data_IF_049820743143
#
_entry.id   IF_049820743143
#
_cell.length_a   1.000
_cell.length_b   1.000
_cell.length_c   1.000
_cell.angle_alpha   90.00
_cell.angle_beta   90.00
_cell.angle_gamma   90.00
#
_symmetry.space_group_name_H-M   'P 1'
#
loop_
_entity.id
_entity.type
_entity.pdbx_description
1 polymer ?
#
# COMPACT_ATOMS: atom_id res chain seq x y z
N UNK A 1 1.54 -63.09 31.10
CA UNK A 1 0.88 -64.60 30.63
C UNK A 1 -0.80 -64.22 31.14
N UNK A 2 -1.15 -65.04 30.47
CA UNK A 2 -1.98 -65.02 28.94
C UNK A 2 -2.92 -64.30 28.84
N UNK A 3 -3.60 -64.72 27.44
CA UNK A 3 -3.88 -65.30 26.38
C UNK A 3 -4.90 -64.56 25.39
N UNK A 4 -4.41 -64.31 24.71
CA UNK A 4 -4.99 -65.09 22.91
C UNK A 4 -6.12 -65.47 22.95
N UNK A 5 -7.21 -64.68 22.00
CA UNK A 5 -8.05 -65.28 21.13
C UNK A 5 -8.35 -64.84 19.78
N UNK A 6 -8.05 -65.31 19.11
CA UNK A 6 -8.69 -65.44 17.45
C UNK A 6 -9.80 -66.02 16.90
N UNK A 7 -10.37 -65.63 16.03
CA UNK A 7 -11.42 -66.48 15.07
C UNK A 7 -12.35 -65.57 14.14
N UNK A 8 -11.78 -65.34 12.96
CA UNK A 8 -12.10 -66.14 11.65
C UNK A 8 -13.27 -66.42 11.21
N UNK A 9 -13.38 -66.17 9.61
CA UNK A 9 -14.26 -66.89 8.85
C UNK A 9 -15.75 -66.08 8.28
N UNK A 10 -15.85 -65.02 7.02
CA UNK A 10 -16.02 -65.89 5.66
C UNK A 10 -17.00 -65.72 5.53
N UNK A 11 -17.41 -65.46 4.09
CA UNK A 11 -18.08 -65.94 2.84
C UNK A 11 -19.41 -65.93 2.58
N UNK A 12 -20.08 -64.98 1.87
CA UNK A 12 -19.85 -65.43 -0.02
C UNK A 12 -20.68 -64.34 -0.20
N UNK A 13 -20.81 -64.19 -2.08
CA UNK A 13 -21.54 -63.32 -2.99
C UNK A 13 -22.53 -64.65 -3.14
N UNK A 14 -23.15 -63.67 -4.13
CA UNK A 14 -23.16 -63.05 -5.80
C UNK A 14 -24.66 -63.11 -5.91
N UNK A 15 -24.09 -62.01 -7.62
CA UNK A 15 -24.93 -62.46 -8.63
C UNK A 15 -26.31 -61.05 -8.91
N UNK A 16 -26.77 -61.03 -9.49
CA UNK A 16 -26.45 -60.08 -11.09
C UNK A 16 -27.88 -59.28 -11.67
N UNK A 17 -27.92 -58.85 -12.60
CA UNK A 17 -28.53 -58.53 -13.56
C UNK A 17 -29.63 -57.62 -14.06
N UNK A 18 -29.15 -56.11 -14.32
CA UNK A 18 -29.91 -56.11 -15.84
C UNK A 18 -30.71 -55.05 -15.36
N UNK A 19 -31.08 -53.73 -16.52
CA UNK A 19 -31.76 -53.33 -17.52
C UNK A 19 -32.07 -51.76 -17.56
N UNK A 20 -31.51 -51.27 -18.60
CA UNK A 20 -32.05 -49.99 -19.41
C UNK A 20 -32.62 -50.02 -19.64
N UNK A 21 -33.73 -48.82 -19.76
CA UNK A 21 -33.65 -48.47 -20.87
C UNK A 21 -33.66 -46.74 -20.85
N UNK A 22 -33.26 -45.83 -21.78
CA UNK A 22 -33.12 -44.57 -22.35
C UNK A 22 -34.68 -43.97 -22.16
N UNK A 23 -34.66 -42.87 -21.49
CA UNK A 23 -34.89 -41.19 -22.63
C UNK A 23 -34.38 -39.82 -22.13
N UNK A 24 -34.09 -39.41 -23.24
CA UNK A 24 -33.91 -37.77 -23.06
C UNK A 24 -34.52 -36.80 -22.51
N UNK A 25 -33.90 -35.53 -22.01
CA UNK A 25 -34.54 -34.58 -22.40
C UNK A 25 -33.13 -33.79 -21.68
N UNK A 26 -33.43 -32.81 -22.46
CA UNK A 26 -32.53 -31.38 -22.49
C UNK A 26 -33.21 -30.70 -20.98
N UNK A 27 -31.55 -30.34 -20.57
CA UNK A 27 -31.25 -28.96 -19.70
C UNK A 27 -30.10 -28.56 -20.39
N UNK A 28 -30.41 -27.55 -19.84
CA UNK A 28 -29.17 -26.33 -20.51
C UNK A 28 -28.13 -26.27 -19.34
N UNK A 29 -27.00 -26.46 -19.51
CA UNK A 29 -25.98 -26.30 -18.48
C UNK A 29 -25.88 -24.76 -18.59
N UNK A 30 -25.70 -24.56 -16.96
CA UNK A 30 -25.52 -23.21 -16.20
C UNK A 30 -23.84 -22.65 -17.34
N UNK A 31 -24.09 -21.36 -17.61
CA UNK A 31 -22.42 -20.56 -18.03
C UNK A 31 -21.46 -21.49 -17.25
N UNK A 32 -20.22 -21.68 -17.77
CA UNK A 32 -19.15 -21.98 -17.26
C UNK A 32 -18.73 -20.72 -16.38
N UNK A 33 -18.32 -20.88 -15.46
CA UNK A 33 -17.61 -20.20 -14.44
C UNK A 33 -16.25 -19.99 -15.26
N UNK A 34 -15.39 -18.94 -15.48
CA UNK A 34 -14.20 -18.48 -15.70
C UNK A 34 -12.99 -19.88 -15.34
N UNK A 35 -12.57 -20.39 -15.48
CA UNK A 35 -11.40 -21.52 -15.43
C UNK A 35 -10.20 -20.60 -14.64
N UNK A 36 -9.99 -20.98 -13.53
CA UNK A 36 -8.45 -20.66 -13.00
C UNK A 36 -8.27 -21.46 -13.63
N UNK A 37 -7.41 -21.07 -14.18
CA UNK A 37 -5.92 -21.62 -14.47
C UNK A 37 -5.09 -22.19 -13.45
N UNK A 38 -4.79 -23.33 -13.15
CA UNK A 38 -3.76 -23.38 -12.40
C UNK A 38 -2.41 -23.34 -12.60
N UNK A 39 -1.93 -22.28 -12.03
CA UNK A 39 -0.70 -22.03 -12.55
C UNK A 39 0.23 -21.88 -11.26
N UNK A 40 -0.05 -23.03 -10.63
CA UNK A 40 0.29 -22.82 -9.16
C UNK A 40 1.48 -23.93 -8.68
N UNK A 41 2.28 -24.64 -10.20
CA UNK A 41 3.43 -24.64 -9.81
C UNK A 41 4.84 -24.23 -10.57
N UNK A 42 4.68 -23.47 -10.57
CA UNK A 42 6.10 -22.61 -11.15
C UNK A 42 6.16 -21.29 -10.36
N UNK A 43 6.45 -21.61 -9.06
CA UNK A 43 7.53 -20.30 -8.30
C UNK A 43 8.08 -19.31 -9.30
N UNK A 44 8.47 -19.31 -10.30
CA UNK A 44 8.85 -18.42 -11.42
C UNK A 44 8.64 -17.23 -12.08
N UNK A 45 7.29 -17.30 -12.72
CA UNK A 45 7.15 -16.50 -14.09
C UNK A 45 5.55 -15.54 -13.47
N UNK A 46 4.47 -16.46 -13.32
CA UNK A 46 3.75 -15.61 -12.70
C UNK A 46 3.21 -14.51 -11.79
N UNK A 47 3.70 -15.24 -10.81
CA UNK A 47 3.65 -14.10 -9.50
C UNK A 47 4.34 -12.91 -9.30
N UNK A 48 5.49 -13.35 -10.26
CA UNK A 48 6.59 -11.77 -10.90
C UNK A 48 5.27 -10.72 -11.45
N UNK A 49 4.38 -11.22 -12.21
CA UNK A 49 4.12 -10.61 -13.12
C UNK A 49 2.44 -9.66 -12.50
N UNK A 50 2.01 -10.70 -11.72
CA UNK A 50 0.74 -10.25 -11.30
C UNK A 50 1.20 -9.19 -10.14
N UNK A 51 2.38 -9.25 -9.35
CA UNK A 51 2.88 -8.45 -8.23
C UNK A 51 2.98 -7.45 -8.63
N UNK A 52 3.93 -7.07 -10.14
CA UNK A 52 3.79 -5.90 -10.62
C UNK A 52 3.12 -4.78 -11.53
N UNK A 53 1.88 -5.91 -11.97
CA UNK A 53 0.41 -5.40 -11.86
C UNK A 53 -0.24 -4.71 -10.53
N UNK A 54 -0.05 -5.12 -9.71
CA UNK A 54 -0.74 -4.96 -8.52
C UNK A 54 0.40 -3.77 -7.84
N UNK A 55 1.79 -4.00 -7.91
CA UNK A 55 2.57 -2.78 -7.58
C UNK A 55 2.23 -1.54 -8.51
N UNK A 56 2.32 -1.74 -9.70
CA UNK A 56 1.52 -0.35 -10.63
C UNK A 56 0.29 0.33 -10.51
N UNK A 57 -0.73 -0.74 -10.00
CA UNK A 57 -1.84 -0.33 -9.93
C UNK A 57 -1.69 0.26 -8.32
N UNK A 58 -1.39 -0.29 -6.90
CA UNK A 58 -0.88 0.23 -5.93
C UNK A 58 -0.46 1.65 -5.99
N UNK A 59 1.06 2.08 -6.99
CA UNK A 59 1.49 3.46 -6.95
C UNK A 59 0.81 4.15 -7.59
N UNK A 60 -0.02 3.65 -8.80
CA UNK A 60 -1.01 5.14 -9.28
C UNK A 60 -1.84 5.43 -8.28
N UNK A 61 -2.29 4.22 -7.57
CA UNK A 61 -3.81 4.49 -6.34
C UNK A 61 -2.98 5.95 -5.24
N UNK A 62 -1.58 5.85 -4.71
CA UNK A 62 -0.77 6.57 -4.09
C UNK A 62 -0.67 7.81 -4.77
N UNK A 63 0.20 7.64 -6.05
CA UNK A 63 -0.04 9.39 -7.03
C UNK A 63 -1.45 9.97 -7.28
N UNK A 64 -2.17 8.97 -7.31
CA UNK A 64 -3.63 9.82 -7.19
C UNK A 64 -3.88 10.63 -6.25
N UNK A 65 -4.04 9.74 -5.03
CA UNK A 65 -4.15 10.20 -3.90
C UNK A 65 -3.67 11.86 -3.61
N UNK A 66 -2.21 11.84 -4.00
CA UNK A 66 -1.29 13.20 -3.80
C UNK A 66 -1.82 14.07 -5.06
N UNK A 67 -2.22 14.03 -5.91
CA UNK A 67 -2.18 14.96 -7.18
C UNK A 67 -3.17 16.21 -6.58
N UNK A 68 -2.62 17.25 -6.48
CA UNK A 68 -3.68 18.68 -6.46
C UNK A 68 -4.82 18.18 -7.07
N UNK A 69 -5.94 18.40 -6.49
CA UNK A 69 -7.11 18.37 -7.10
C UNK A 69 -7.20 19.33 -8.41
N UNK A 70 -7.70 18.52 -9.20
CA UNK A 70 -7.85 19.51 -10.75
C UNK A 70 -8.23 21.46 -10.41
N UNK A 71 -7.99 22.09 -10.85
CA UNK A 71 -8.18 23.10 -10.45
C UNK A 71 -9.72 23.73 -9.79
N UNK A 72 -9.88 23.11 -8.96
CA UNK A 72 -11.24 23.80 -8.24
C UNK A 72 -10.30 24.94 -7.54
N UNK A 73 -10.56 26.60 -7.69
CA UNK A 73 -11.01 27.74 -6.75
C UNK A 73 -11.07 27.20 -5.48
N UNK A 74 -12.01 26.26 -4.75
CA UNK A 74 -11.86 25.69 -3.81
C UNK A 74 -10.93 24.97 -2.80
N UNK A 75 -9.95 24.91 -3.72
CA UNK A 75 -9.09 23.60 -3.53
C UNK A 75 -7.54 24.09 -3.13
N UNK A 76 -7.63 25.53 -3.69
CA UNK A 76 -6.12 26.15 -2.92
C UNK A 76 -6.34 26.74 -1.77
N UNK A 77 -4.85 26.80 -1.03
CA UNK A 77 -5.00 26.50 0.77
C UNK A 77 -5.27 27.94 1.03
N UNK A 78 -5.74 28.37 2.03
CA UNK A 78 -6.06 29.95 2.35
C UNK A 78 -4.35 30.31 2.48
N UNK A 79 -4.37 32.05 2.67
CA UNK A 79 -3.21 32.44 3.36
C UNK A 79 -2.87 31.96 4.43
N UNK A 80 -3.65 32.13 5.60
CA UNK A 80 -3.63 31.66 6.89
C UNK A 80 -3.29 30.20 7.04
N UNK A 81 -3.82 29.40 6.18
CA UNK A 81 -3.51 28.13 6.26
C UNK A 81 -2.16 27.74 5.46
N UNK A 82 -1.38 28.18 4.91
CA UNK A 82 0.21 28.39 4.24
C UNK A 82 0.79 28.77 5.48
N UNK A 83 0.57 30.14 6.37
CA UNK A 83 1.26 30.79 6.98
C UNK A 83 1.62 29.81 8.39
N UNK A 84 0.34 29.00 8.47
CA UNK A 84 0.01 28.30 9.89
C UNK A 84 1.08 26.59 9.44
N UNK A 85 1.97 26.79 8.31
CA UNK A 85 2.67 25.39 8.03
C UNK A 85 4.01 25.40 7.93
N UNK A 86 4.81 27.06 8.34
CA UNK A 86 5.90 27.71 8.87
C UNK A 86 5.82 27.33 10.43
N UNK A 87 4.15 27.20 10.99
CA UNK A 87 4.86 27.17 12.72
C UNK A 87 4.58 25.72 13.12
N UNK A 88 4.60 24.79 12.14
CA UNK A 88 4.68 23.36 13.04
C UNK A 88 4.82 22.11 11.56
N UNK A 89 5.88 21.54 11.33
CA UNK A 89 5.78 20.23 10.92
C UNK A 89 4.62 19.51 10.46
N UNK A 90 3.46 19.63 11.81
CA UNK A 90 2.54 18.52 11.80
C UNK A 90 1.27 19.26 11.62
N UNK A 91 1.17 20.64 11.09
CA UNK A 91 0.51 21.83 10.34
C UNK A 91 0.21 20.93 9.26
N UNK A 92 1.72 21.49 8.80
CA UNK A 92 1.95 20.82 7.35
C UNK A 92 1.64 19.45 6.59
N UNK A 93 1.95 18.55 7.67
CA UNK A 93 1.67 16.77 7.38
C UNK A 93 0.10 16.94 7.63
N UNK A 94 -0.46 17.45 7.99
CA UNK A 94 -2.10 17.21 8.77
C UNK A 94 -3.09 17.49 7.23
N UNK A 95 -2.54 19.08 6.84
CA UNK A 95 -3.04 19.47 5.69
C UNK A 95 -3.39 18.56 4.47
N UNK A 96 -4.07 18.33 3.36
CA UNK A 96 -3.71 17.80 2.35
C UNK A 96 -3.34 18.79 1.43
N UNK A 97 -3.64 20.28 1.13
CA UNK A 97 -2.62 20.80 0.42
C UNK A 97 -1.34 21.33 0.98
N UNK A 98 -0.91 21.05 2.38
CA UNK A 98 0.52 21.00 2.81
C UNK A 98 1.44 20.04 2.26
N UNK A 99 0.70 18.64 2.41
CA UNK A 99 1.28 17.17 2.08
C UNK A 99 1.68 17.48 0.30
N UNK A 100 0.56 18.13 -0.18
CA UNK A 100 0.77 18.36 -1.54
C UNK A 100 1.87 19.10 -1.96
N UNK A 101 1.89 20.08 -1.67
CA UNK A 101 3.18 21.36 -1.93
C UNK A 101 4.78 20.97 -1.35
N UNK A 102 4.19 20.28 -0.05
CA UNK A 102 5.94 19.39 0.58
C UNK A 102 6.56 18.54 -0.43
N UNK A 103 5.51 17.96 -1.49
CA UNK A 103 5.55 16.31 -2.00
C UNK A 103 6.48 16.89 -3.50
N UNK A 104 5.74 18.43 -3.87
CA UNK A 104 6.48 18.91 -4.96
C UNK A 104 7.81 19.29 -4.70
N UNK A 105 8.31 19.91 -3.64
CA UNK A 105 9.31 20.14 -2.98
C UNK A 105 10.61 19.26 -2.92
N UNK A 106 9.88 17.91 -2.30
CA UNK A 106 10.56 17.26 -2.23
C UNK A 106 10.93 16.15 -3.45
N UNK A 107 10.17 16.64 -4.45
CA UNK A 107 10.02 15.95 -6.29
C UNK A 107 11.41 16.74 -6.68
N UNK A 108 11.89 17.97 -6.11
CA UNK A 108 13.00 18.74 -6.77
C UNK A 108 14.39 18.51 -6.14
N UNK A 109 13.80 17.66 -4.89
CA UNK A 109 15.23 16.86 -3.97
C UNK A 109 15.69 15.74 -4.37
N UNK A 110 14.50 15.44 -4.99
CA UNK A 110 14.70 13.76 -5.20
C UNK A 110 14.94 12.85 -4.15
N UNK A 111 13.30 13.25 -3.51
CA UNK A 111 13.60 12.65 -2.11
C UNK A 111 11.87 12.49 -1.56
N UNK A 112 11.16 12.35 -2.67
CA UNK A 112 9.76 12.15 -2.39
C UNK A 112 8.98 10.66 -2.34
N UNK A 113 10.25 9.61 -2.06
CA UNK A 113 10.31 8.62 -1.55
C UNK A 113 9.68 8.54 -0.25
N UNK A 114 10.17 9.48 0.64
CA UNK A 114 9.76 9.71 2.30
C UNK A 114 8.51 10.15 2.70
N UNK A 115 7.96 10.88 1.73
CA UNK A 115 6.32 11.48 1.90
C UNK A 115 5.77 10.38 1.33
N UNK A 116 6.07 9.59 0.40
CA UNK A 116 5.04 8.60 -0.61
C UNK A 116 5.26 7.34 0.68
N UNK A 117 6.33 7.29 1.44
CA UNK A 117 6.47 5.71 2.33
C UNK A 117 5.38 6.53 3.80
N UNK A 118 5.69 7.66 4.07
CA UNK A 118 5.28 7.99 5.17
C UNK A 118 3.16 7.67 5.10
N UNK A 119 3.18 8.15 3.96
CA UNK A 119 1.34 8.16 3.58
C UNK A 119 1.72 6.54 3.54
N UNK A 120 2.13 5.83 3.01
CA UNK A 120 1.76 4.47 2.64
C UNK A 120 1.48 3.81 4.07
N UNK A 121 2.26 4.24 5.07
CA UNK A 121 2.03 3.55 6.49
C UNK A 121 0.69 4.00 7.15
N UNK A 122 0.77 5.41 7.07
CA UNK A 122 -0.69 5.69 7.32
C UNK A 122 -2.03 5.53 6.72
N UNK A 123 -2.14 4.56 5.66
CA UNK A 123 -2.88 4.54 4.96
C UNK A 123 -3.00 2.72 5.80
N UNK A 124 -1.93 1.94 5.65
CA UNK A 124 -1.68 0.83 6.38
C UNK A 124 -2.03 0.83 7.75
N UNK A 125 -2.36 1.77 8.39
CA UNK A 125 -2.74 2.05 10.23
C UNK A 125 -4.38 1.89 10.12
N UNK A 126 -4.51 2.67 8.81
CA UNK A 126 -6.23 2.74 8.41
C UNK A 126 -6.97 1.31 8.19
N UNK A 127 -6.37 0.35 8.12
CA UNK A 127 -6.56 -1.09 7.22
C UNK A 127 -7.59 -1.27 8.40
N UNK A 128 -8.87 -2.00 8.54
CA UNK A 128 -8.75 -2.98 9.11
C UNK A 128 -9.02 -4.50 9.20
N UNK A 129 -8.63 -4.84 7.57
CA UNK A 129 -9.13 -6.14 6.88
C UNK A 129 -7.48 -6.95 7.07
N UNK A 130 -7.11 -8.22 7.78
CA UNK A 130 -5.59 -8.84 7.81
C UNK A 130 -5.52 -8.98 6.60
N UNK A 131 -6.00 -9.83 5.74
CA UNK A 131 -5.61 -10.05 4.19
C UNK A 131 -4.96 -8.92 3.49
N UNK A 132 -5.97 -7.86 3.64
CA UNK A 132 -5.15 -6.45 2.95
C UNK A 132 -4.02 -5.81 4.09
N UNK A 133 -3.97 -5.98 5.30
CA UNK A 133 -2.83 -5.46 5.67
C UNK A 133 -1.36 -6.41 5.36
N UNK A 134 -1.49 -7.51 5.20
CA UNK A 134 -0.68 -8.38 5.17
C UNK A 134 -0.09 -7.96 3.16
N UNK A 135 -1.03 -7.96 2.36
CA UNK A 135 -0.81 -7.33 1.25
C UNK A 135 0.13 -5.48 0.98
N UNK A 136 -0.70 -5.19 1.75
CA UNK A 136 -0.38 -3.85 1.70
C UNK A 136 1.55 -3.84 2.27
N UNK A 137 1.09 -4.45 3.48
CA UNK A 137 2.75 -4.41 3.92
C UNK A 137 4.02 -5.13 3.36
N UNK A 138 3.87 -6.07 2.38
CA UNK A 138 4.61 -6.59 1.36
C UNK A 138 4.61 -5.71 0.29
N UNK A 139 3.62 -4.78 -0.25
CA UNK A 139 4.28 -3.88 -1.18
C UNK A 139 4.46 -2.60 -0.81
N UNK A 140 4.67 -2.03 0.83
CA UNK A 140 5.63 -1.26 1.31
C UNK A 140 6.99 -1.54 1.70
N UNK A 141 7.02 -2.77 2.01
CA UNK A 141 8.49 -3.13 1.82
C UNK A 141 9.06 -3.66 0.95
N UNK A 142 8.41 -4.03 -0.64
CA UNK A 142 9.18 -3.87 -1.56
C UNK A 142 9.24 -2.94 -2.16
N UNK A 143 8.49 -1.70 -2.09
CA UNK A 143 8.59 -0.08 -2.54
C UNK A 143 9.71 0.44 -2.09
N UNK A 144 9.72 0.35 -0.62
CA UNK A 144 10.43 1.13 0.19
C UNK A 144 11.76 0.88 0.90
N UNK A 145 11.53 -0.19 1.81
CA UNK A 145 12.20 -1.10 2.56
C UNK A 145 13.07 -2.15 1.82
N UNK A 146 13.26 -2.93 0.42
CA UNK A 146 14.12 -3.23 0.00
C UNK A 146 15.31 -2.88 -0.63
N UNK A 147 16.69 -3.25 0.04
CA UNK A 147 17.84 -2.84 -0.92
C UNK A 147 18.01 -2.38 -2.01
N UNK A 148 17.24 -2.96 -2.74
CA UNK A 148 16.82 -3.27 -4.32
C UNK A 148 15.99 -2.53 -4.53
N UNK A 149 15.32 -1.83 -3.81
CA UNK A 149 14.16 -1.06 -4.24
C UNK A 149 14.33 0.60 -4.81
N UNK A 150 13.78 0.79 -6.25
CA UNK A 150 14.64 2.24 -6.58
C UNK A 150 13.66 3.10 -5.97
N UNK A 151 13.18 2.90 -4.91
CA UNK A 151 11.97 4.01 -4.23
C UNK A 151 12.95 4.04 -2.77
N UNK A 152 13.97 3.13 -2.34
CA UNK A 152 14.42 2.87 -0.82
C UNK A 152 14.62 3.91 -0.45
N UNK A 153 13.80 4.07 1.26
CA UNK A 153 14.03 5.07 2.09
C UNK A 153 15.02 5.23 3.00
N UNK A 154 16.11 5.98 3.54
CA UNK A 154 17.11 5.74 4.60
C UNK A 154 16.70 5.59 5.85
N UNK A 155 16.77 3.70 6.26
CA UNK A 155 16.82 3.22 7.63
C UNK A 155 17.72 2.94 7.98
N UNK A 156 17.59 2.79 9.51
CA UNK A 156 18.83 2.52 10.15
C UNK A 156 18.78 0.78 10.00
N UNK A 157 19.70 0.08 10.35
CA UNK A 157 19.72 -1.34 10.01
C UNK A 157 19.21 -1.71 11.30
N UNK A 158 19.30 -1.42 12.65
CA UNK A 158 18.42 -2.24 13.62
C UNK A 158 16.84 -1.77 13.11
N UNK A 159 16.60 -0.78 12.66
CA UNK A 159 15.15 -0.38 12.24
C UNK A 159 14.49 -1.48 11.17
N UNK A 160 15.31 -1.42 10.43
CA UNK A 160 14.97 -2.75 9.05
C UNK A 160 15.34 -4.08 9.60
N UNK A 161 16.14 -4.45 10.33
CA UNK A 161 16.12 -6.20 10.90
C UNK A 161 14.90 -6.39 11.84
N UNK A 162 14.37 -5.02 12.46
CA UNK A 162 13.08 -4.99 13.04
C UNK A 162 12.01 -4.89 11.85
N UNK A 163 11.78 -4.41 10.80
CA UNK A 163 10.92 -4.68 9.98
C UNK A 163 10.91 -6.41 9.47
N UNK A 164 12.29 -6.68 9.11
CA UNK A 164 12.06 -8.33 8.65
C UNK A 164 12.01 -8.89 9.47
N UNK A 165 12.09 -9.08 10.81
CA UNK A 165 11.26 -9.67 12.11
C UNK A 165 10.01 -9.86 12.17
N UNK A 166 9.53 -8.65 11.87
CA UNK A 166 7.42 -7.79 11.88
C UNK A 166 6.94 -8.74 10.62
N UNK A 167 7.56 -8.62 9.39
CA UNK A 167 6.99 -9.53 8.52
C UNK A 167 7.11 -10.65 7.90
N UNK A 168 7.12 -11.26 9.03
CA UNK A 168 6.93 -12.73 9.53
C UNK A 168 5.28 -13.05 9.54
N UNK A 169 4.90 -12.19 10.30
CA UNK A 169 3.40 -11.18 10.94
C UNK A 169 3.17 -10.37 10.66
N UNK A 170 3.06 -9.44 9.51
CA UNK A 170 2.72 -8.17 9.43
C UNK A 170 1.54 -7.89 10.11
N UNK A 171 1.87 -6.57 10.73
CA UNK A 171 0.11 -5.81 11.23
C UNK A 171 0.31 -4.25 10.60
N UNK A 172 -0.97 -3.64 11.38
CA UNK A 172 -0.49 -1.95 11.28
C UNK A 172 0.11 -1.36 11.55
N UNK A 173 0.76 -2.11 12.73
CA UNK A 173 2.22 -1.05 13.06
C UNK A 173 3.56 -2.03 12.37
N UNK A 174 3.31 -2.55 11.65
CA UNK A 174 4.90 -2.94 11.13
C UNK A 174 5.84 -2.08 11.30
N UNK A 175 5.55 -0.94 10.72
CA UNK A 175 6.40 0.01 9.96
C UNK A 175 6.71 1.46 11.04
N UNK A 176 5.69 1.32 12.44
CA UNK A 176 5.76 2.54 13.20
C UNK A 176 7.47 3.09 13.66
N UNK A 177 8.62 2.32 13.59
CA UNK A 177 9.60 2.98 13.74
C UNK A 177 10.36 3.18 13.01
N UNK A 178 10.31 2.78 11.77
CA UNK A 178 10.40 3.59 10.24
C UNK A 178 9.94 4.81 10.07
N UNK A 179 8.31 4.65 10.22
CA UNK A 179 7.78 5.53 10.15
C UNK A 179 8.13 6.95 10.68
N UNK A 180 8.50 7.00 11.64
CA UNK A 180 8.81 7.89 12.56
C UNK A 180 10.28 8.30 12.68
N UNK A 181 11.51 7.43 12.32
CA UNK A 181 12.80 7.84 11.73
C UNK A 181 12.32 8.47 10.31
N UNK A 182 12.03 8.23 9.14
CA UNK A 182 11.56 8.85 7.81
C UNK A 182 10.72 10.69 8.12
N UNK A 183 9.80 10.54 8.94
CA UNK A 183 9.11 11.58 9.84
C UNK A 183 9.95 12.61 10.31
N UNK A 184 10.60 12.46 11.06
CA UNK A 184 11.98 13.01 11.77
C UNK A 184 12.94 13.66 10.88
N UNK A 185 13.28 13.02 9.87
CA UNK A 185 14.13 13.06 8.85
C UNK A 185 13.79 14.28 7.97
N UNK A 186 12.13 14.04 7.69
CA UNK A 186 11.39 14.96 6.64
C UNK A 186 11.67 16.76 7.96
N UNK A 187 11.21 16.41 8.50
CA UNK A 187 10.61 17.23 10.22
C UNK A 187 12.38 18.01 9.82
N UNK A 188 13.49 17.51 10.56
CA UNK A 188 15.05 17.91 10.82
C UNK A 188 15.56 18.82 9.75
N UNK A 189 15.44 18.35 8.66
CA UNK A 189 16.08 18.30 7.02
C UNK A 189 15.52 18.99 5.97
N UNK A 190 14.31 18.28 5.53
CA UNK A 190 13.33 19.09 3.95
C UNK A 190 12.72 19.89 4.57
N UNK A 191 11.82 19.91 5.62
CA UNK A 191 11.15 20.99 6.07
C UNK A 191 11.79 21.96 6.68
N UNK A 192 12.77 22.68 6.95
CA UNK A 192 13.50 24.13 6.62
C UNK A 192 13.73 24.52 5.66
N UNK A 193 13.72 23.57 4.64
CA UNK A 193 14.88 23.77 3.04
C UNK A 193 13.26 24.29 2.23
N UNK A 194 12.45 23.64 2.76
CA UNK A 194 10.91 23.74 1.90
C UNK A 194 10.25 24.87 2.76
N UNK A 195 10.23 25.58 3.95
CA UNK A 195 10.34 27.24 4.24
C UNK A 195 10.85 27.97 3.55
N UNK A 196 12.25 27.89 3.22
CA UNK A 196 13.02 28.96 2.81
C UNK A 196 13.25 28.66 1.19
N UNK A 197 11.94 27.68 0.26
CA UNK A 197 12.03 27.24 -1.32
C UNK A 197 11.40 28.76 -1.40
N UNK A 198 11.72 28.83 -3.08
CA UNK A 198 10.68 29.27 -3.92
C UNK A 198 9.46 28.95 -4.03
N UNK A 199 9.05 27.47 -4.09
CA UNK A 199 7.99 26.71 -3.69
C UNK A 199 6.85 27.17 -2.74
N UNK A 200 7.43 28.09 -1.62
CA UNK A 200 6.61 27.78 -0.49
C UNK A 200 6.13 29.40 -0.71
N UNK A 201 7.18 30.20 -0.87
CA UNK A 201 6.97 31.69 -1.32
C UNK A 201 6.26 32.28 -2.06
N UNK A 202 6.01 31.49 -2.97
CA UNK A 202 5.13 31.92 -4.20
C UNK A 202 3.93 31.14 -3.49
N UNK A 203 3.46 30.03 -3.24
CA UNK A 203 2.20 30.27 -1.97
C UNK A 203 1.47 31.25 -0.96
N UNK A 204 2.65 31.93 -0.01
CA UNK A 204 2.38 32.71 0.32
C UNK A 204 2.29 34.37 -0.27
N UNK A 205 2.77 34.26 -1.44
CA UNK A 205 1.99 35.40 -2.26
C UNK A 205 1.04 34.98 -2.78
N UNK A 206 0.33 33.92 -3.30
CA UNK A 206 -0.57 34.30 -3.79
C UNK A 206 -2.24 34.37 -3.02
N UNK A 207 -1.94 33.82 -1.88
CA UNK A 207 -2.45 34.51 -1.00
C UNK A 207 -2.93 35.79 -0.37
N UNK A 208 -1.34 36.85 -0.82
CA UNK A 208 -1.45 37.86 -0.14
C UNK A 208 -2.64 39.05 -0.76
N UNK A 209 -3.59 39.78 -0.39
CA UNK A 209 -4.41 40.42 -1.09
C UNK A 209 -3.57 41.40 -1.82
N UNK A 210 -3.45 41.49 -3.20
CA UNK A 210 -3.44 42.80 -4.22
C UNK A 210 -3.61 43.96 -3.39
N UNK A 211 -2.81 44.95 -3.44
CA UNK A 211 -2.94 46.37 -2.67
C UNK A 211 -3.48 46.79 -4.18
N UNK A 212 -4.37 46.93 -4.32
CA UNK A 212 -4.80 48.02 -5.27
C UNK A 212 -3.98 49.09 -5.13
N UNK A 213 -3.20 49.84 -5.45
CA UNK A 213 -2.82 51.13 -5.87
C UNK A 213 -3.39 51.66 -7.08
N UNK A 214 -4.58 52.29 -6.53
CA UNK A 214 -5.16 53.27 -7.38
C UNK A 214 -4.25 54.48 -7.35
N UNK A 215 -3.25 54.97 -7.55
CA UNK A 215 -2.63 56.22 -8.45
C UNK A 215 -3.97 57.12 -8.84
#
# INVERSE_FOLDING_TARGET
MPTTHEVEKQHTGPEEADQHPSMSSHDAAPPAAPSRNPCCLCWCCCCSCWNEERRRAWRASQDSKLQPLPSCEACTPSPEEVQSWAQSFDKLMRSPAGRGAFREFLRTEYSEENMLFWLACEELKAEANQHAVDEKARLIYEDYVSILSPKEVSLDSRVREGINRKMQEPSAHTFDDAQLQIYTLMHRDSYPRFLGSPTYRALLLRGAPQSSHEA
#
